data_IF_935641707216
#
_entry.id   IF_935641707216
#
_cell.length_a   1.000
_cell.length_b   1.000
_cell.length_c   1.000
_cell.angle_alpha   90.00
_cell.angle_beta   90.00
_cell.angle_gamma   90.00
#
_symmetry.space_group_name_H-M   'P 1'
#
loop_
_entity.id
_entity.type
_entity.pdbx_description
1 polymer ?
#
# COMPACT_ATOMS: atom_id res chain seq x y z
N UNK A 1 -30.53 -0.39 0.22
CA UNK A 1 -28.81 0.27 0.19
C UNK A 1 -27.91 -0.83 -0.43
N UNK A 2 -27.18 -0.07 -1.27
CA UNK A 2 -25.91 -0.75 -2.08
C UNK A 2 -25.15 -1.80 -1.20
N UNK A 3 -24.69 -2.91 -1.84
CA UNK A 3 -23.85 -3.69 -1.20
C UNK A 3 -22.81 -3.20 -0.76
N UNK A 4 -21.41 -2.01 -1.53
CA UNK A 4 -20.70 -1.18 -1.27
C UNK A 4 -20.86 -0.43 -0.41
N UNK A 5 -22.15 0.02 0.63
CA UNK A 5 -21.87 0.74 1.47
C UNK A 5 -22.55 -0.19 2.78
N UNK A 6 -21.65 -1.49 2.79
CA UNK A 6 -21.88 -2.35 3.73
C UNK A 6 -20.87 -2.05 4.13
N UNK A 7 -20.76 -1.92 5.53
CA UNK A 7 -19.35 -1.53 6.42
C UNK A 7 -18.09 -2.74 6.14
N UNK A 8 -18.85 -3.98 6.33
CA UNK A 8 -18.25 -5.34 5.78
C UNK A 8 -17.02 -5.12 4.49
N UNK A 9 -18.46 -5.23 3.58
CA UNK A 9 -17.80 -5.16 1.80
C UNK A 9 -16.83 -3.98 1.74
N UNK A 10 -16.58 -2.83 2.52
CA UNK A 10 -16.29 -1.60 2.00
C UNK A 10 -15.08 -1.82 2.66
N UNK A 11 -14.71 -2.38 3.81
CA UNK A 11 -13.58 -2.86 5.06
C UNK A 11 -12.88 -3.45 4.03
N UNK A 12 -13.16 -4.58 3.57
CA UNK A 12 -12.66 -5.98 2.65
C UNK A 12 -12.01 -5.20 1.31
N UNK A 13 -12.92 -4.78 0.73
CA UNK A 13 -12.56 -3.50 -0.43
C UNK A 13 -10.91 -3.37 -0.13
N UNK A 14 -11.68 -2.43 0.85
CA UNK A 14 -10.27 -1.73 1.35
C UNK A 14 -8.66 -1.99 1.73
N UNK A 15 -9.05 -3.05 2.45
CA UNK A 15 -7.86 -4.20 2.82
C UNK A 15 -7.01 -4.81 1.45
N UNK A 16 -7.92 -5.31 0.62
CA UNK A 16 -7.60 -5.42 -0.59
C UNK A 16 -6.77 -5.25 -1.50
N UNK A 17 -7.22 -3.16 -1.81
CA UNK A 17 -6.74 -2.58 -2.63
C UNK A 17 -5.34 -2.18 -1.57
N UNK A 18 -5.04 -2.17 -0.59
CA UNK A 18 -4.62 -2.03 0.35
C UNK A 18 -2.89 -2.45 0.00
N UNK A 19 -3.61 -4.63 0.03
CA UNK A 19 -2.97 -5.55 0.10
C UNK A 19 -2.12 -5.62 -1.34
N UNK A 20 -3.12 -4.70 -2.47
CA UNK A 20 -2.01 -4.96 -3.92
C UNK A 20 -1.17 -3.56 -4.05
N UNK A 21 -1.61 -2.56 -3.48
CA UNK A 21 -0.49 -1.86 -3.44
C UNK A 21 0.71 -1.89 -2.34
N UNK A 22 0.70 -2.57 -1.77
CA UNK A 22 1.82 -3.10 -0.97
C UNK A 22 2.75 -4.50 -1.83
N UNK A 23 1.73 -5.55 -2.64
CA UNK A 23 2.42 -6.66 -3.42
C UNK A 23 2.82 -5.45 -4.60
N UNK A 24 2.89 -4.23 -4.84
CA UNK A 24 3.35 -4.08 -6.06
C UNK A 24 4.30 -3.44 -5.58
N UNK A 25 4.93 -2.90 -5.00
CA UNK A 25 6.00 -2.50 -3.43
C UNK A 25 7.52 -3.57 -3.94
N UNK A 26 7.13 -4.99 -3.82
CA UNK A 26 7.62 -6.12 -4.07
C UNK A 26 8.87 -5.70 -5.44
N UNK A 27 8.14 -4.99 -6.54
CA UNK A 27 8.85 -4.94 -7.98
C UNK A 27 9.98 -3.93 -7.30
N UNK A 28 9.72 -2.48 -6.67
CA UNK A 28 10.72 -1.57 -6.74
C UNK A 28 11.96 -2.44 -5.63
N UNK A 29 11.56 -3.00 -4.64
CA UNK A 29 12.58 -3.71 -3.64
C UNK A 29 13.73 -4.35 -4.49
N UNK A 30 13.38 -5.22 -5.50
CA UNK A 30 14.40 -5.86 -5.88
C UNK A 30 15.02 -5.04 -6.95
N UNK A 31 14.85 -4.06 -7.17
CA UNK A 31 15.84 -3.05 -7.99
C UNK A 31 16.62 -2.46 -7.11
N UNK A 32 16.83 -2.68 -5.58
CA UNK A 32 18.20 -2.20 -4.79
C UNK A 32 18.58 -3.54 -4.68
N UNK A 33 20.04 -3.19 -5.36
CA UNK A 33 21.25 -4.16 -4.98
C UNK A 33 21.96 -3.26 -4.42
N UNK A 34 23.17 -4.25 -4.05
CA UNK A 34 24.65 -3.53 -3.04
C UNK A 34 25.17 -2.72 -3.78
N UNK A 35 25.33 -3.06 -5.60
CA UNK A 35 26.39 -2.66 -6.71
C UNK A 35 25.92 -1.01 -6.83
N UNK A 36 24.50 -0.38 -6.50
CA UNK A 36 24.33 0.61 -7.05
C UNK A 36 22.80 0.80 -5.67
N UNK A 37 23.22 1.43 -4.59
CA UNK A 37 22.30 1.29 -3.49
C UNK A 37 21.15 2.95 -3.61
N UNK A 38 21.68 3.81 -4.72
CA UNK A 38 21.16 5.07 -4.25
C UNK A 38 20.09 5.21 -5.43
N UNK A 39 20.19 4.48 -6.51
CA UNK A 39 19.58 4.17 -7.70
C UNK A 39 17.95 3.69 -7.57
N UNK A 40 18.80 2.11 -6.43
CA UNK A 40 17.32 1.36 -5.94
C UNK A 40 16.66 1.96 -4.37
N UNK A 41 17.03 3.01 -3.92
CA UNK A 41 16.75 3.97 -3.05
C UNK A 41 15.91 4.81 -4.17
N UNK A 42 16.03 5.76 -4.93
CA UNK A 42 15.43 6.58 -5.50
C UNK A 42 14.19 6.17 -6.63
N UNK A 43 14.38 4.70 -7.01
CA UNK A 43 13.10 3.72 -7.35
C UNK A 43 12.07 3.43 -6.16
N UNK A 44 12.35 3.18 -4.66
CA UNK A 44 11.69 2.66 -3.98
C UNK A 44 11.33 3.93 -3.33
N UNK A 45 11.66 5.19 -3.31
CA UNK A 45 10.99 6.22 -3.05
C UNK A 45 9.72 6.83 -4.13
N UNK A 46 9.98 6.95 -5.60
CA UNK A 46 9.08 7.45 -6.31
C UNK A 46 8.27 6.50 -6.49
N UNK A 47 8.44 4.96 -6.22
CA UNK A 47 7.25 3.85 -5.84
C UNK A 47 6.44 3.68 -4.61
N UNK A 48 6.95 4.61 -4.05
CA UNK A 48 6.42 5.23 -2.99
C UNK A 48 5.08 6.06 -2.71
N UNK A 49 5.62 7.14 -3.60
CA UNK A 49 4.94 8.33 -3.60
C UNK A 49 4.15 7.98 -5.20
N UNK A 50 3.67 7.64 -6.23
CA UNK A 50 2.77 6.62 -6.72
C UNK A 50 2.15 5.96 -6.52
N UNK A 51 2.65 5.20 -5.25
CA UNK A 51 1.26 4.70 -4.77
C UNK A 51 0.42 5.55 -3.69
N UNK A 52 1.10 6.54 -3.17
CA UNK A 52 0.20 6.94 -2.42
C UNK A 52 -0.59 8.09 -3.32
N UNK A 53 -0.03 8.23 -4.41
CA UNK A 53 -0.84 9.33 -5.62
C UNK A 53 -2.19 8.31 -5.78
N UNK A 54 -1.84 7.04 -6.28
CA UNK A 54 -3.27 6.03 -6.59
C UNK A 54 -4.07 5.96 -5.68
N UNK A 55 -3.58 5.61 -3.99
CA UNK A 55 -4.12 5.39 -2.73
C UNK A 55 -5.50 6.44 -2.47
N UNK A 56 -4.83 7.70 -2.81
CA UNK A 56 -5.43 9.09 -2.84
C UNK A 56 -6.76 8.97 -4.07
N UNK A 57 -6.21 8.85 -4.94
CA UNK A 57 -7.42 8.72 -6.10
C UNK A 57 -8.45 7.70 -5.81
N UNK A 58 -7.82 6.13 -5.37
CA UNK A 58 -8.75 5.52 -4.91
C UNK A 58 -9.92 6.00 -3.76
N UNK A 59 -9.51 6.54 -3.15
CA UNK A 59 -9.83 6.86 -1.65
C UNK A 59 -11.01 8.44 -1.94
N UNK A 60 -10.50 9.17 -3.48
CA UNK A 60 -11.46 10.09 -3.58
C UNK A 60 -12.32 9.50 -4.50
N UNK A 61 -12.14 8.56 -5.56
CA UNK A 61 -13.13 7.90 -5.89
C UNK A 61 -14.23 7.03 -5.36
N UNK A 62 -13.93 6.05 -4.16
CA UNK A 62 -14.93 5.39 -3.77
C UNK A 62 -15.82 7.17 -2.46
N UNK A 63 -15.19 7.88 -2.10
CA UNK A 63 -16.04 8.90 -1.00
C UNK A 63 -16.77 9.41 -2.29
N UNK A 64 -16.76 9.80 -3.85
CA UNK A 64 -17.53 10.38 -4.33
C UNK A 64 -18.74 9.29 -4.73
N UNK A 65 -18.69 8.12 -5.12
CA UNK A 65 -19.62 7.20 -5.60
C UNK A 65 -20.32 6.60 -4.30
N UNK A 66 -19.60 6.29 -2.91
CA UNK A 66 -20.28 6.08 -2.05
C UNK A 66 -19.78 6.43 -0.52
N UNK A 67 -20.29 7.26 -0.44
CA UNK A 67 -19.90 8.21 0.82
C UNK A 67 -20.03 7.49 1.72
N UNK A 68 -21.41 6.63 2.33
CA UNK A 68 -21.64 6.21 3.67
C UNK A 68 -21.05 4.89 3.34
N UNK A 69 -20.21 4.32 2.68
CA UNK A 69 -19.09 3.44 3.08
C UNK A 69 -17.66 3.61 3.34
N UNK A 70 -17.48 4.87 3.44
CA UNK A 70 -16.28 5.51 3.13
C UNK A 70 -15.31 5.22 4.48
N UNK A 71 -15.76 5.52 5.06
CA UNK A 71 -14.88 5.14 6.30
C UNK A 71 -14.15 3.99 6.97
N UNK A 72 -15.28 2.90 6.88
CA UNK A 72 -14.55 1.40 6.92
C UNK A 72 -13.78 1.30 5.88
N UNK A 73 -13.88 1.48 4.37
CA UNK A 73 -13.15 1.57 3.08
C UNK A 73 -11.47 1.83 3.30
N UNK A 74 -11.70 3.23 3.74
CA UNK A 74 -10.41 4.26 3.90
C UNK A 74 -9.45 3.34 5.12
N UNK A 75 -9.88 3.00 6.60
CA UNK A 75 -10.05 2.03 7.27
C UNK A 75 -8.86 1.32 7.12
N UNK A 76 -9.70 0.24 5.77
CA UNK A 76 -9.66 -0.52 5.24
C UNK A 76 -8.18 -0.61 4.35
N UNK A 77 -8.49 0.52 3.86
CA UNK A 77 -6.92 0.95 2.88
C UNK A 77 -5.61 0.91 3.41
N UNK A 78 -5.64 1.98 4.83
CA UNK A 78 -4.97 2.58 5.28
C UNK A 78 -4.29 1.18 6.23
N UNK A 79 -5.11 0.62 6.95
CA UNK A 79 -4.44 -0.62 7.78
C UNK A 79 -3.78 -1.73 6.92
N UNK A 80 -4.48 -2.31 5.51
CA UNK A 80 -3.92 -3.24 4.55
C UNK A 80 -2.93 -2.95 4.15
N UNK A 81 -2.37 -1.70 4.00
CA UNK A 81 -1.29 -1.11 3.51
C UNK A 81 -0.21 -0.88 4.49
N UNK A 82 -0.91 -0.25 5.85
CA UNK A 82 0.32 0.22 6.60
C UNK A 82 0.62 -1.03 7.27
N UNK A 83 0.14 -2.16 7.31
CA UNK A 83 0.58 -3.85 8.46
C UNK A 83 1.39 -4.46 7.31
N UNK A 84 1.21 -4.17 6.10
CA UNK A 84 1.74 -5.24 5.29
C UNK A 84 2.77 -4.44 4.53
N UNK A 85 3.37 -3.29 4.56
CA UNK A 85 3.96 -2.42 4.33
C UNK A 85 5.32 -2.68 5.35
N UNK A 86 4.66 -2.36 6.85
CA UNK A 86 5.72 -2.18 8.28
C UNK A 86 6.32 -3.81 7.99
N UNK A 87 5.40 -4.72 7.52
CA UNK A 87 6.31 -6.39 7.43
C UNK A 87 6.94 -6.45 6.79
N UNK A 88 7.01 -6.00 5.47
CA UNK A 88 7.47 -5.11 4.28
C UNK A 88 9.36 -4.79 4.50
N UNK A 89 9.00 -4.02 5.32
CA UNK A 89 10.35 -2.98 5.80
C UNK A 89 10.64 -3.76 6.62
N UNK A 90 10.47 -4.35 7.91
CA UNK A 90 10.87 -5.00 8.66
C UNK A 90 11.62 -6.26 8.34
N UNK A 91 11.35 -7.22 7.43
CA UNK A 91 12.03 -8.16 6.21
C UNK A 91 13.31 -7.65 5.68
N UNK A 92 13.42 -6.72 4.87
CA UNK A 92 14.09 -5.85 3.92
C UNK A 92 15.41 -5.40 5.07
N UNK A 93 15.01 -4.85 6.37
CA UNK A 93 15.95 -4.28 7.14
C UNK A 93 16.59 -5.40 7.43
N UNK A 94 16.13 -6.56 8.32
CA UNK A 94 16.72 -7.74 8.59
C UNK A 94 18.11 -8.19 7.85
N UNK A 95 17.10 -7.92 6.20
CA UNK A 95 18.16 -8.64 5.49
C UNK A 95 19.56 -8.03 5.26
N UNK A 96 19.44 -6.81 5.61
CA UNK A 96 20.43 -5.61 4.91
C UNK A 96 21.57 -5.57 6.27
N UNK A 97 21.39 -5.94 7.69
CA UNK A 97 21.89 -6.04 9.00
C UNK A 97 22.65 -7.05 8.75
N UNK A 98 21.97 -8.28 8.37
CA UNK A 98 22.91 -9.41 8.07
C UNK A 98 24.06 -9.86 7.43
N UNK A 99 24.14 -9.00 6.49
CA UNK A 99 25.10 -8.85 5.04
C UNK A 99 26.30 -7.92 5.28
N UNK A 100 26.37 -7.05 6.43
CA UNK A 100 27.25 -6.66 7.18
C UNK A 100 28.36 -7.34 7.93
#
# INVERSE_FOLDING_TARGET
MTLLAHWAVAAVLGVGIGAALVLSSRASFKAMTPENPEAGLALAAVSLFARMAIAAGVLFAYRHFVPDGFVPFAAGVAGGFLVLYAIELTRYGRVLVRSR
#
